data_IF_740583571712
#
_entry.id   IF_740583571712
#
_cell.length_a   1.000
_cell.length_b   1.000
_cell.length_c   1.000
_cell.angle_alpha   90.00
_cell.angle_beta   90.00
_cell.angle_gamma   90.00
#
_symmetry.space_group_name_H-M   'P 1'
#
loop_
_entity.id
_entity.type
_entity.pdbx_description
1 polymer ?
#
# COMPACT_ATOMS: atom_id res chain seq x y z
N UNK A 1 -23.39 -10.92 -0.43
CA UNK A 1 -23.54 -9.50 -0.81
C UNK A 1 -21.97 -8.57 -1.02
N UNK A 2 -22.04 -7.92 0.02
CA UNK A 2 -20.72 -7.42 0.18
C UNK A 2 -19.34 -7.83 -0.09
N UNK A 3 -19.54 -9.20 -0.19
CA UNK A 3 -18.28 -9.70 -0.72
C UNK A 3 -18.09 -9.84 -2.09
N UNK A 4 -19.35 -10.60 -2.77
CA UNK A 4 -19.63 -10.18 -4.34
C UNK A 4 -19.40 -8.67 -4.66
N UNK A 5 -19.93 -8.05 -3.90
CA UNK A 5 -19.47 -6.71 -4.56
C UNK A 5 -17.77 -6.17 -4.21
N UNK A 6 -17.20 -6.65 -3.40
CA UNK A 6 -15.77 -6.36 -3.25
C UNK A 6 -15.23 -6.83 -4.45
N UNK A 7 -15.20 -8.82 -4.93
CA UNK A 7 -14.87 -9.33 -5.93
C UNK A 7 -15.23 -8.58 -7.13
N UNK A 8 -15.98 -8.13 -7.24
CA UNK A 8 -16.40 -7.46 -8.24
C UNK A 8 -15.69 -6.13 -8.77
N UNK A 9 -16.15 -5.42 -7.47
CA UNK A 9 -15.31 -4.11 -8.03
C UNK A 9 -13.56 -4.06 -8.00
N UNK A 10 -12.95 -4.97 -7.29
CA UNK A 10 -11.41 -5.63 -7.65
C UNK A 10 -11.15 -6.00 -9.26
N UNK A 11 -12.78 -6.99 -9.85
CA UNK A 11 -11.95 -7.74 -11.07
C UNK A 11 -12.49 -6.28 -12.14
N UNK A 12 -13.21 -5.26 -11.91
CA UNK A 12 -13.35 -3.99 -12.44
C UNK A 12 -12.07 -3.15 -12.49
N UNK A 13 -11.56 -2.99 -11.07
CA UNK A 13 -10.31 -1.60 -10.81
C UNK A 13 -8.99 -3.18 -11.37
N UNK A 14 -9.24 -4.04 -11.52
CA UNK A 14 -8.05 -5.09 -12.64
C UNK A 14 -8.42 -5.06 -14.00
N UNK A 15 -9.27 -5.00 -14.62
CA UNK A 15 -9.81 -4.82 -15.70
C UNK A 15 -9.31 -3.07 -16.24
N UNK A 16 -9.60 -2.65 -15.36
CA UNK A 16 -9.57 -0.94 -16.08
C UNK A 16 -7.84 -0.75 -15.83
N UNK A 17 -6.99 -1.32 -15.15
CA UNK A 17 -5.79 -1.34 -15.14
C UNK A 17 -5.21 -1.67 -16.25
N UNK A 18 -5.54 -2.97 -16.76
CA UNK A 18 -5.25 -3.56 -17.49
C UNK A 18 -5.36 -3.03 -18.63
N UNK A 19 -6.69 -2.65 -19.14
CA UNK A 19 -6.75 -1.75 -20.17
C UNK A 19 -6.22 -0.62 -20.62
N UNK A 20 -6.04 0.33 -19.77
CA UNK A 20 -5.24 1.45 -19.69
C UNK A 20 -3.47 1.32 -20.18
N UNK A 21 -3.26 0.47 -19.46
CA UNK A 21 -1.83 -0.15 -19.89
C UNK A 21 -1.91 -0.64 -21.23
N UNK A 22 -2.65 -1.52 -22.03
CA UNK A 22 -2.96 -1.77 -22.80
C UNK A 22 -3.02 -0.92 -24.12
N UNK A 23 -4.02 0.18 -23.73
CA UNK A 23 -4.36 1.68 -24.05
C UNK A 23 -2.95 2.57 -24.82
N UNK A 24 -2.26 2.35 -23.12
CA UNK A 24 -0.89 3.22 -23.72
C UNK A 24 0.51 2.39 -24.13
N UNK A 25 0.89 1.80 -23.94
CA UNK A 25 1.18 0.41 -24.90
C UNK A 25 0.93 0.49 -26.45
N UNK A 26 -0.60 0.47 -26.71
CA UNK A 26 -0.79 0.42 -28.60
C UNK A 26 -0.92 1.88 -28.85
N UNK A 27 -0.79 2.73 -27.93
CA UNK A 27 -0.29 4.39 -28.67
C UNK A 27 0.98 4.45 -28.98
N UNK A 28 1.99 3.71 -27.51
CA UNK A 28 3.65 4.32 -28.11
C UNK A 28 3.91 3.25 -29.55
N UNK A 29 3.19 1.97 -29.67
CA UNK A 29 3.48 1.23 -30.76
C UNK A 29 2.99 1.89 -31.79
N UNK A 30 2.07 2.36 -32.03
CA UNK A 30 1.19 3.51 -32.94
C UNK A 30 2.07 4.63 -33.25
N UNK A 31 2.79 5.39 -32.57
CA UNK A 31 3.21 6.57 -32.82
C UNK A 31 4.32 6.27 -33.54
N UNK A 32 5.64 5.03 -32.60
CA UNK A 32 6.41 4.85 -33.47
C UNK A 32 6.54 4.09 -35.06
N UNK A 33 4.91 3.30 -35.19
CA UNK A 33 5.05 2.54 -36.22
C UNK A 33 4.71 3.90 -37.29
N UNK A 34 3.72 5.06 -37.00
CA UNK A 34 3.86 5.96 -37.67
C UNK A 34 4.70 6.70 -38.44
N UNK A 35 5.48 7.21 -37.53
CA UNK A 35 7.09 8.05 -37.58
C UNK A 35 7.62 7.43 -38.32
N UNK A 36 8.11 5.84 -38.67
CA UNK A 36 9.02 5.15 -39.63
C UNK A 36 8.32 5.02 -41.14
N UNK A 37 7.13 4.92 -40.74
CA UNK A 37 6.16 4.74 -42.48
C UNK A 37 6.58 6.34 -42.75
N UNK A 38 5.99 7.39 -41.99
CA UNK A 38 5.98 8.65 -42.64
C UNK A 38 7.52 9.54 -43.22
N UNK A 39 8.48 8.55 -42.36
CA UNK A 39 10.25 8.60 -42.60
C UNK A 39 10.23 7.51 -44.24
N UNK A 40 9.71 6.47 -44.53
CA UNK A 40 10.21 6.04 -45.52
C UNK A 40 8.96 6.61 -46.52
N UNK A 41 7.98 7.07 -46.64
CA UNK A 41 7.37 7.80 -47.48
C UNK A 41 8.12 9.35 -48.12
N UNK A 42 8.84 9.97 -47.13
CA UNK A 42 9.83 10.92 -47.19
C UNK A 42 11.08 10.80 -48.06
N UNK A 43 12.15 9.61 -47.49
CA UNK A 43 12.85 8.95 -48.52
C UNK A 43 12.57 8.13 -49.57
N UNK A 44 10.74 7.58 -50.11
CA UNK A 44 10.90 7.71 -51.04
C UNK A 44 10.78 8.68 -52.24
N UNK A 45 9.96 9.38 -51.69
CA UNK A 45 9.33 10.74 -52.10
C UNK A 45 10.92 11.76 -53.15
N UNK A 46 11.61 11.84 -52.20
CA UNK A 46 12.79 12.38 -52.39
C UNK A 46 13.83 11.86 -53.67
N UNK A 47 13.89 10.41 -53.82
CA UNK A 47 14.61 9.55 -54.61
C UNK A 47 14.04 9.38 -55.74
N UNK A 48 12.48 9.71 -55.64
CA UNK A 48 11.56 9.74 -57.01
C UNK A 48 11.87 11.08 -57.56
N UNK A 49 12.13 12.31 -56.92
CA UNK A 49 11.97 13.58 -57.73
C UNK A 49 13.38 13.72 -57.99
N UNK A 50 14.62 13.24 -57.62
CA UNK A 50 15.71 13.13 -57.49
C UNK A 50 16.24 12.17 -59.42
N UNK A 51 15.85 11.22 -59.43
CA UNK A 51 14.85 10.37 -60.63
C UNK A 51 14.36 11.67 -61.54
N UNK A 52 13.71 12.14 -61.38
CA UNK A 52 13.19 13.19 -62.88
C UNK A 52 14.00 13.91 -62.64
N UNK A 53 15.14 14.61 -62.43
CA UNK A 53 15.74 15.78 -61.84
C UNK A 53 17.02 15.72 -62.93
N UNK A 54 17.68 14.75 -63.27
CA UNK A 54 18.94 14.60 -63.46
C UNK A 54 19.52 13.09 -64.40
N UNK A 55 19.21 12.62 -65.18
CA UNK A 55 19.55 11.50 -66.29
C UNK A 55 20.87 11.68 -66.49
N UNK A 56 21.32 12.98 -67.18
CA UNK A 56 22.47 13.42 -67.85
C UNK A 56 23.69 13.90 -67.04
N UNK A 57 23.69 14.19 -65.56
CA UNK A 57 24.92 14.15 -64.61
C UNK A 57 24.61 13.03 -63.52
N UNK A 58 23.95 11.58 -63.92
CA UNK A 58 23.91 11.26 -62.47
C UNK A 58 24.80 10.10 -62.21
N UNK A 59 26.16 9.59 -63.31
CA UNK A 59 27.28 8.76 -62.41
C UNK A 59 27.99 9.42 -61.03
N UNK A 60 27.90 10.75 -61.97
CA UNK A 60 29.00 11.28 -60.00
C UNK A 60 27.79 11.61 -58.45
N UNK A 61 27.20 11.65 -59.34
CA UNK A 61 25.73 12.13 -58.35
C UNK A 61 25.11 11.18 -57.33
N UNK A 62 25.31 9.87 -58.44
CA UNK A 62 24.87 8.26 -58.05
C UNK A 62 25.79 7.44 -56.78
N UNK A 63 26.94 7.88 -56.76
CA UNK A 63 27.78 7.27 -55.68
C UNK A 63 27.59 8.05 -54.65
N UNK A 64 27.80 9.14 -54.40
CA UNK A 64 27.81 10.36 -53.33
C UNK A 64 26.30 10.46 -52.87
N UNK A 65 25.17 10.08 -53.66
CA UNK A 65 24.03 10.29 -53.05
C UNK A 65 23.88 8.65 -52.23
N UNK A 66 24.40 7.93 -53.08
CA UNK A 66 24.08 6.68 -52.26
C UNK A 66 24.93 6.29 -51.30
N UNK A 67 26.27 7.12 -51.13
CA UNK A 67 27.22 6.73 -49.96
C UNK A 67 26.25 7.81 -48.98
N UNK A 68 25.85 8.45 -49.32
CA UNK A 68 24.88 9.57 -48.14
C UNK A 68 23.72 9.02 -47.40
N UNK A 69 22.54 8.73 -48.47
CA UNK A 69 21.70 7.79 -48.56
C UNK A 69 21.96 6.62 -47.16
N UNK A 70 23.25 5.70 -47.52
CA UNK A 70 23.66 4.37 -46.80
C UNK A 70 23.90 5.08 -45.34
N UNK A 71 24.94 6.38 -45.53
CA UNK A 71 25.28 6.97 -44.08
C UNK A 71 24.39 7.41 -43.24
N UNK A 72 23.06 7.84 -43.66
CA UNK A 72 22.44 8.79 -43.36
C UNK A 72 21.09 7.39 -42.57
N UNK A 73 21.09 6.34 -43.54
CA UNK A 73 20.17 5.23 -43.40
C UNK A 73 20.86 4.12 -42.19
N UNK A 74 21.99 3.97 -42.21
CA UNK A 74 22.49 3.86 -40.97
C UNK A 74 22.89 3.99 -39.55
N UNK A 75 22.88 5.77 -39.73
CA UNK A 75 22.45 7.05 -38.53
C UNK A 75 20.89 6.65 -37.96
N UNK A 76 20.27 6.63 -38.73
CA UNK A 76 18.93 6.81 -38.53
C UNK A 76 18.71 5.27 -37.80
N UNK A 77 19.10 3.87 -38.36
CA UNK A 77 18.18 2.77 -37.93
C UNK A 77 18.99 2.79 -37.01
N UNK A 78 20.61 3.27 -36.32
CA UNK A 78 21.16 3.34 -34.88
C UNK A 78 20.33 4.12 -34.15
N UNK A 79 19.93 5.31 -34.40
CA UNK A 79 19.21 5.88 -33.42
C UNK A 79 17.81 5.31 -32.79
N UNK A 80 17.14 4.63 -34.36
CA UNK A 80 15.68 4.08 -34.23
C UNK A 80 16.22 3.16 -32.93
N UNK A 81 16.97 2.03 -33.03
CA UNK A 81 17.49 0.99 -32.37
C UNK A 81 17.90 1.36 -31.07
N UNK A 82 18.64 2.80 -30.93
CA UNK A 82 18.88 3.20 -29.63
C UNK A 82 17.15 3.46 -28.84
N UNK A 83 17.06 3.70 -29.53
CA UNK A 83 15.68 4.48 -28.73
C UNK A 83 14.46 3.26 -28.38
N UNK A 84 14.31 2.30 -29.52
CA UNK A 84 13.64 1.23 -28.91
C UNK A 84 14.31 0.68 -27.85
N UNK A 85 15.57 0.39 -27.47
CA UNK A 85 16.20 -0.24 -26.80
C UNK A 85 15.88 0.54 -25.48
N UNK A 86 15.64 1.91 -25.44
CA UNK A 86 14.99 2.79 -24.26
C UNK A 86 13.94 1.92 -23.95
N UNK A 87 13.12 2.58 -24.96
CA UNK A 87 11.89 2.43 -24.34
C UNK A 87 11.51 0.59 -23.96
N UNK A 88 12.15 -0.62 -24.85
CA UNK A 88 12.23 -1.65 -23.86
C UNK A 88 12.78 -1.73 -22.53
N UNK A 89 13.67 -0.90 -21.91
CA UNK A 89 13.91 -0.52 -20.99
C UNK A 89 13.06 0.04 -19.82
N UNK A 90 12.73 1.26 -20.14
CA UNK A 90 11.44 1.75 -19.75
C UNK A 90 10.29 0.71 -19.59
N UNK A 91 9.56 0.10 -20.48
CA UNK A 91 8.76 -0.86 -20.64
C UNK A 91 8.77 -2.09 -19.58
N UNK A 92 9.97 -2.95 -19.46
CA UNK A 92 10.89 -3.43 -18.41
C UNK A 92 10.47 -2.49 -16.76
N UNK A 93 11.01 -1.65 -16.82
CA UNK A 93 10.74 -1.46 -15.93
C UNK A 93 9.30 -1.04 -15.03
N UNK A 94 8.24 -0.47 -15.95
CA UNK A 94 7.34 -0.01 -15.55
C UNK A 94 6.48 -1.69 -15.63
N UNK A 95 6.90 -2.96 -16.36
CA UNK A 95 6.06 -4.03 -15.92
C UNK A 95 6.77 -4.51 -14.84
N UNK A 96 8.02 -4.47 -14.22
CA UNK A 96 8.31 -4.60 -12.79
C UNK A 96 7.86 -4.13 -12.03
N UNK A 97 7.44 -2.66 -11.70
CA UNK A 97 6.71 -1.54 -10.80
C UNK A 97 5.29 -2.36 -10.55
N UNK A 98 4.77 -2.62 -11.49
CA UNK A 98 3.00 -3.03 -11.90
C UNK A 98 3.19 -4.16 -10.87
N UNK A 99 3.92 -5.48 -11.49
CA UNK A 99 4.25 -6.90 -10.46
C UNK A 99 3.97 -6.43 -9.15
N UNK A 100 5.10 -5.48 -8.53
CA UNK A 100 5.32 -5.13 -7.54
C UNK A 100 4.08 -4.72 -6.63
N UNK A 101 3.24 -3.79 -7.08
CA UNK A 101 2.12 -3.31 -6.86
C UNK A 101 1.22 -4.66 -6.62
N UNK A 102 1.19 -5.10 -7.97
CA UNK A 102 0.09 -5.94 -7.83
C UNK A 102 -0.22 -7.05 -6.44
N UNK A 103 1.04 -7.22 -6.09
CA UNK A 103 1.96 -8.31 -4.78
C UNK A 103 0.99 -6.97 -3.96
N UNK A 104 1.52 -6.24 -3.47
CA UNK A 104 0.91 -5.25 -2.61
C UNK A 104 -0.70 -5.27 -2.52
N UNK A 105 -0.96 -4.64 -3.75
CA UNK A 105 -2.51 -4.97 -3.37
C UNK A 105 -2.91 -6.16 -2.73
N UNK A 106 -2.70 -7.44 -3.40
CA UNK A 106 -3.14 -8.58 -3.02
C UNK A 106 -3.00 -8.74 -1.60
N UNK A 107 -1.80 -8.78 -1.28
CA UNK A 107 -1.09 -8.62 0.33
C UNK A 107 -2.34 -7.75 1.13
N UNK A 108 -2.50 -6.41 0.87
CA UNK A 108 -3.44 -5.74 1.31
C UNK A 108 -4.31 -6.37 1.22
N UNK A 109 -5.49 -6.71 0.58
CA UNK A 109 -7.08 -7.41 -0.03
C UNK A 109 -6.73 -8.42 1.09
N UNK A 110 -5.70 -9.25 1.47
CA UNK A 110 -5.93 -10.46 2.02
C UNK A 110 -5.93 -10.35 3.58
N UNK A 111 -5.25 -9.23 4.09
CA UNK A 111 -5.09 -8.33 5.52
C UNK A 111 -6.66 -7.98 5.38
N UNK A 112 -6.80 -7.12 4.87
CA UNK A 112 -8.36 -6.40 4.80
C UNK A 112 -9.32 -7.87 4.71
N UNK A 113 -9.31 -8.74 4.20
CA UNK A 113 -10.38 -9.83 4.32
C UNK A 113 -10.14 -10.23 5.76
N UNK A 114 -8.85 -10.66 6.30
CA UNK A 114 -8.56 -11.35 7.82
C UNK A 114 -9.27 -10.40 9.08
N UNK A 115 -8.87 -9.20 8.80
CA UNK A 115 -9.46 -8.08 9.74
C UNK A 115 -11.10 -8.54 9.77
N UNK A 116 -11.70 -8.77 8.59
CA UNK A 116 -12.94 -8.44 8.49
C UNK A 116 -13.71 -9.90 9.11
N UNK A 117 -12.84 -11.15 8.73
CA UNK A 117 -13.20 -12.24 9.72
C UNK A 117 -12.87 -12.01 11.44
N UNK A 118 -11.82 -11.17 11.79
CA UNK A 118 -11.88 -11.28 12.98
C UNK A 118 -12.57 -10.20 13.70
N UNK A 119 -13.02 -9.33 13.15
CA UNK A 119 -14.20 -8.65 13.57
C UNK A 119 -15.53 -9.40 13.89
N UNK A 120 -15.42 -10.27 13.23
CA UNK A 120 -16.76 -11.40 13.09
C UNK A 120 -16.41 -12.67 14.44
N UNK A 121 -15.48 -12.69 14.37
CA UNK A 121 -15.09 -13.74 15.34
C UNK A 121 -15.55 -14.04 16.71
N UNK A 122 -16.31 -14.66 17.74
CA UNK A 122 -16.85 -14.31 18.75
C UNK A 122 -15.64 -15.41 19.73
N UNK A 123 -14.50 -15.71 19.12
CA UNK A 123 -13.47 -16.41 20.55
C UNK A 123 -12.09 -15.64 20.29
N UNK A 124 -11.96 -15.22 21.47
CA UNK A 124 -10.54 -14.98 21.48
C UNK A 124 -9.24 -15.41 20.89
N UNK A 125 -9.21 -16.75 21.42
CA UNK A 125 -8.82 -17.66 20.69
C UNK A 125 -8.57 -17.87 19.12
N UNK A 126 -9.43 -17.75 18.28
CA UNK A 126 -9.69 -17.55 16.83
C UNK A 126 -9.50 -16.30 16.40
N UNK A 127 -9.35 -14.97 17.01
CA UNK A 127 -9.12 -14.22 16.98
C UNK A 127 -7.83 -13.59 16.51
N UNK A 128 -7.16 -14.08 17.35
CA UNK A 128 -5.53 -14.52 17.94
C UNK A 128 -5.18 -15.26 15.93
N UNK A 129 -5.66 -16.25 16.17
CA UNK A 129 -4.98 -17.28 14.50
C UNK A 129 -5.26 -15.92 13.43
N UNK A 130 -6.17 -15.39 13.62
CA UNK A 130 -6.01 -14.25 12.55
C UNK A 130 -5.42 -13.32 12.66
N UNK A 131 -5.05 -12.48 13.85
CA UNK A 131 -4.09 -11.46 13.91
C UNK A 131 -2.76 -12.21 13.67
N UNK A 132 -2.48 -13.46 14.00
CA UNK A 132 -0.97 -14.23 13.82
C UNK A 132 -0.96 -14.21 12.05
N UNK A 133 -2.18 -14.60 11.27
CA UNK A 133 -2.15 -14.54 10.01
C UNK A 133 -2.29 -13.13 9.33
N UNK A 134 -2.81 -12.29 9.56
CA UNK A 134 -1.96 -10.57 9.54
C UNK A 134 -0.50 -10.57 10.06
N UNK A 135 0.17 -10.74 10.98
CA UNK A 135 1.37 -10.48 10.99
C UNK A 135 2.48 -11.72 10.39
N UNK A 136 1.87 -12.65 10.00
CA UNK A 136 2.57 -13.36 8.75
C UNK A 136 3.05 -12.60 7.41
N UNK A 137 1.92 -11.44 7.50
CA UNK A 137 1.80 -11.11 5.65
C UNK A 137 2.76 -9.30 6.46
N UNK A 138 2.56 -9.18 7.23
CA UNK A 138 2.87 -7.97 7.69
C UNK A 138 3.02 -7.88 9.27
N UNK A 139 4.50 -8.27 9.81
CA UNK A 139 4.82 -8.50 10.70
C UNK A 139 5.32 -7.65 11.81
N UNK A 140 5.26 -6.51 11.48
CA UNK A 140 5.26 -5.48 12.40
C UNK A 140 4.18 -4.55 12.33
N UNK A 141 2.22 -4.95 12.21
CA UNK A 141 1.31 -4.40 11.94
C UNK A 141 0.92 -4.01 13.29
N UNK A 142 0.98 -2.68 13.62
CA UNK A 142 0.66 -2.14 15.52
C UNK A 142 -0.64 -2.17 15.87
N UNK A 143 -1.46 -2.68 14.55
CA UNK A 143 -2.98 -2.29 14.98
C UNK A 143 -3.69 -4.20 15.01
N UNK A 144 -2.37 -4.64 14.31
CA UNK A 144 -2.42 -6.41 14.74
C UNK A 144 -2.06 -6.76 15.88
N UNK A 145 -0.86 -5.96 16.53
CA UNK A 145 0.06 -6.50 17.83
C UNK A 145 -1.17 -5.95 18.80
N UNK A 146 -1.74 -4.80 18.60
CA UNK A 146 -2.48 -4.58 19.66
C UNK A 146 -3.99 -5.19 19.90
N UNK A 147 -4.61 -5.55 18.97
CA UNK A 147 -5.92 -6.29 18.65
C UNK A 147 -5.49 -7.80 19.32
N UNK A 148 -4.37 -8.10 18.76
CA UNK A 148 -3.93 -9.52 19.18
C UNK A 148 -3.79 -9.20 20.78
N UNK A 149 -3.32 -8.30 21.62
CA UNK A 149 -2.80 -8.00 23.05
C UNK A 149 -4.14 -8.28 23.69
N UNK A 150 -5.36 -7.24 23.43
CA UNK A 150 -6.81 -7.30 24.12
C UNK A 150 -7.58 -8.82 24.03
N UNK A 151 -6.99 -9.63 22.85
CA UNK A 151 -7.58 -10.83 22.85
C UNK A 151 -6.59 -12.27 23.92
N UNK A 152 -5.61 -11.42 23.72
CA UNK A 152 -4.76 -12.25 24.79
C UNK A 152 -5.18 -11.74 26.37
N UNK A 153 -5.76 -11.01 26.62
CA UNK A 153 -6.18 -10.11 27.95
C UNK A 153 -7.76 -11.25 28.10
N UNK A 154 -8.58 -10.88 26.89
CA UNK A 154 -10.02 -11.88 27.15
C UNK A 154 -9.32 -13.05 27.49
N UNK A 155 -8.17 -13.48 27.05
CA UNK A 155 -8.06 -15.19 28.13
C UNK A 155 -7.21 -15.23 29.23
N UNK A 156 -7.26 -14.02 30.35
CA UNK A 156 -6.16 -14.17 31.02
C UNK A 156 -4.75 -13.95 30.68
N UNK A 157 -4.33 -13.58 29.28
CA UNK A 157 -2.67 -13.67 29.02
C UNK A 157 -2.38 -12.44 29.88
N UNK A 158 -2.24 -11.73 30.49
CA UNK A 158 -1.59 -10.51 31.32
C UNK A 158 -0.19 -10.02 30.54
N UNK A 159 0.82 -11.11 30.94
CA UNK A 159 1.95 -11.20 30.20
C UNK A 159 2.18 -10.85 29.14
N UNK A 160 1.20 -12.08 28.18
CA UNK A 160 1.75 -12.40 26.62
C UNK A 160 0.68 -10.65 26.47
N UNK A 161 0.21 -10.02 26.94
CA UNK A 161 -0.29 -8.92 26.30
C UNK A 161 0.81 -7.83 26.64
N UNK A 162 1.37 -7.73 27.72
CA UNK A 162 2.30 -6.89 27.60
C UNK A 162 3.42 -6.74 27.09
N UNK A 163 3.67 -8.37 26.90
CA UNK A 163 4.86 -8.36 25.16
C UNK A 163 4.57 -7.66 24.26
N UNK A 164 3.35 -7.70 23.82
CA UNK A 164 2.76 -7.42 22.50
C UNK A 164 2.67 -5.88 22.22
N UNK A 165 2.15 -5.35 23.50
CA UNK A 165 1.87 -4.06 23.38
C UNK A 165 3.64 -2.88 23.41
N UNK A 166 4.57 -3.67 24.38
CA UNK A 166 5.66 -3.09 24.10
C UNK A 166 6.61 -2.94 23.00
N UNK A 167 5.94 -4.22 22.40
CA UNK A 167 6.30 -4.59 20.76
C UNK A 167 5.77 -3.39 20.21
N UNK A 168 5.14 -2.71 20.29
CA UNK A 168 3.83 -1.70 19.45
C UNK A 168 4.53 -0.70 20.10
N UNK A 169 4.65 0.24 21.35
CA UNK A 169 5.67 0.96 21.89
C UNK A 169 7.02 1.29 21.32
N UNK A 170 7.46 0.07 20.74
CA UNK A 170 8.89 0.29 20.67
C UNK A 170 8.61 0.90 19.24
N UNK A 171 8.05 1.06 18.21
CA UNK A 171 8.10 1.49 16.73
C UNK A 171 6.96 3.12 16.96
N UNK A 172 5.51 2.95 18.22
CA UNK A 172 5.14 4.19 18.37
C UNK A 172 4.53 4.51 19.81
N UNK A 173 5.09 5.16 20.49
CA UNK A 173 5.45 5.54 21.86
C UNK A 173 3.87 5.89 22.47
N UNK A 174 3.73 6.83 21.70
CA UNK A 174 2.49 7.61 21.86
C UNK A 174 0.93 6.91 21.39
N UNK A 175 1.44 5.24 20.70
CA UNK A 175 -0.07 4.33 20.28
C UNK A 175 -1.28 4.70 21.07
N UNK A 176 -2.03 4.72 21.14
CA UNK A 176 -3.19 4.78 22.05
C UNK A 176 -3.89 3.67 22.57
N UNK A 177 -4.10 2.94 21.43
CA UNK A 177 -4.77 1.84 22.21
C UNK A 177 -3.58 0.52 22.85
N UNK A 178 -2.20 0.57 21.98
CA UNK A 178 -1.47 -0.29 22.84
C UNK A 178 -0.98 0.40 24.60
N UNK A 179 -1.18 1.32 24.84
CA UNK A 179 -0.90 2.12 26.10
C UNK A 179 -2.24 1.79 26.75
N UNK A 180 -3.70 1.79 26.11
CA UNK A 180 -4.45 1.35 26.74
C UNK A 180 -4.98 -0.26 27.11
N UNK A 181 -4.36 -0.69 25.83
CA UNK A 181 -4.73 -2.52 26.58
C UNK A 181 -3.18 -2.96 27.66
N UNK A 182 -1.94 -2.11 27.47
CA UNK A 182 -0.91 -2.34 28.31
C UNK A 182 -1.31 -1.94 29.74
N UNK A 183 -2.25 -1.23 30.01
CA UNK A 183 -2.64 -0.72 30.87
C UNK A 183 -3.48 -1.65 32.05
N UNK A 184 -4.77 -1.92 31.09
CA UNK A 184 -5.45 -3.27 31.27
C UNK A 184 -4.36 -4.26 31.69
N UNK A 185 -3.91 -5.02 31.45
CA UNK A 185 -2.83 -6.25 31.09
C UNK A 185 -1.93 -5.37 33.06
N UNK A 186 -1.28 -4.37 32.59
CA UNK A 186 -0.67 -3.93 34.30
C UNK A 186 -1.67 -4.33 35.32
N UNK A 187 -3.01 -3.53 35.10
CA UNK A 187 -3.93 -3.55 35.94
C UNK A 187 -4.38 -5.04 36.42
N UNK A 188 -4.50 -5.80 35.49
CA UNK A 188 -4.44 -7.49 36.02
C UNK A 188 -3.59 -7.51 36.51
N UNK A 189 -2.40 -7.47 36.12
CA UNK A 189 -1.01 -8.15 37.23
C UNK A 189 -0.87 -7.43 38.81
N UNK A 190 -2.20 -6.61 39.10
CA UNK A 190 -2.05 -5.77 40.32
C UNK A 190 -0.66 -4.95 40.47
N UNK A 191 -0.23 -4.40 39.22
CA UNK A 191 0.95 -3.30 39.05
C UNK A 191 -0.10 -1.84 38.91
N UNK A 192 -0.65 -1.30 40.08
CA UNK A 192 -1.42 -0.12 39.91
C UNK A 192 -0.52 1.02 39.38
N UNK A 193 0.66 1.46 39.80
CA UNK A 193 1.10 2.34 39.41
C UNK A 193 1.32 2.54 37.68
N UNK A 194 2.11 1.28 37.37
CA UNK A 194 1.92 1.61 35.73
C UNK A 194 0.86 1.22 34.89
N UNK A 195 -0.59 1.09 35.72
CA UNK A 195 -1.45 0.98 34.91
C UNK A 195 -2.23 2.76 34.53
N UNK A 196 -2.11 3.21 35.74
CA UNK A 196 -2.71 4.75 35.46
C UNK A 196 -1.29 5.61 35.14
N UNK A 197 -0.32 5.54 35.22
CA UNK A 197 1.03 5.63 33.98
C UNK A 197 0.15 5.85 32.75
N UNK A 198 0.19 4.41 32.17
CA UNK A 198 -0.43 4.07 30.72
C UNK A 198 -1.50 4.61 30.26
N UNK A 199 -2.64 4.40 31.55
CA UNK A 199 -4.14 4.99 31.16
C UNK A 199 -3.98 6.40 31.01
N UNK A 200 -3.16 7.32 31.50
CA UNK A 200 -3.18 8.71 31.36
C UNK A 200 -2.44 9.06 30.62
N UNK A 201 -1.64 7.83 29.86
CA UNK A 201 -0.76 8.61 28.44
C UNK A 201 -1.98 7.82 27.40
N UNK A 202 -2.81 6.86 27.49
CA UNK A 202 -3.65 6.51 26.18
C UNK A 202 -4.80 7.65 26.13
N UNK A 203 -5.42 8.17 27.45
CA UNK A 203 -6.55 9.29 27.01
C UNK A 203 -5.64 10.47 27.15
N UNK A 204 -4.72 11.01 26.99
CA UNK A 204 -4.24 12.11 26.57
C UNK A 204 -3.62 11.76 25.14
N UNK A 205 -4.03 10.82 24.96
CA UNK A 205 -3.57 10.71 22.92
C UNK A 205 -4.74 10.55 22.82
N UNK A 206 -5.98 10.07 23.21
CA UNK A 206 -7.39 9.48 22.90
C UNK A 206 -8.20 10.02 23.74
N UNK A 207 -9.12 10.47 23.89
CA UNK A 207 -10.14 11.47 24.59
C UNK A 207 -11.04 10.32 25.01
N UNK A 208 -11.40 9.62 23.80
CA UNK A 208 -12.53 8.47 24.10
C UNK A 208 -12.21 7.20 24.51
N UNK A 209 -11.13 7.39 24.58
CA UNK A 209 -10.88 6.32 25.97
C UNK A 209 -11.03 6.34 27.01
N UNK A 210 -11.27 7.85 27.91
CA UNK A 210 -11.50 8.07 28.81
C UNK A 210 -13.35 7.43 29.17
N UNK A 211 -14.03 6.90 28.23
CA UNK A 211 -15.07 6.47 28.25
C UNK A 211 -15.27 4.99 28.41
N UNK A 212 -14.58 4.86 27.50
CA UNK A 212 -14.58 3.08 27.73
C UNK A 212 -13.69 2.57 28.79
N UNK A 213 -12.64 3.26 29.61
CA UNK A 213 -12.17 2.82 31.22
C UNK A 213 -13.23 3.06 31.94
N UNK A 214 -14.29 3.86 31.86
CA UNK A 214 -14.90 3.77 33.09
C UNK A 214 -15.74 2.21 33.04
N UNK A 215 -15.99 2.01 32.26
CA UNK A 215 -16.44 0.43 31.85
C UNK A 215 -15.80 -1.23 31.75
N UNK A 216 -14.72 -0.60 31.54
CA UNK A 216 -13.53 -1.75 31.91
C UNK A 216 -13.99 -2.22 32.83
N UNK A 217 -13.96 -3.55 32.72
CA UNK A 217 -14.01 -4.40 33.74
C UNK A 217 -12.57 -4.96 34.23
N UNK A 218 -11.13 -4.69 33.00
CA UNK A 218 -10.02 -5.08 33.90
C UNK A 218 -9.75 -3.79 34.41
N UNK A 219 -10.59 -2.60 35.08
CA UNK A 219 -9.50 -1.48 35.78
C UNK A 219 -10.82 -1.64 37.10
N UNK A 220 -11.18 -2.67 37.31
CA UNK A 220 -12.19 -2.73 38.20
C UNK A 220 -11.73 -2.30 39.79
N UNK A 221 -10.18 -3.14 39.95
CA UNK A 221 -9.28 -2.94 41.07
C UNK A 221 -8.54 -1.56 41.62
N UNK A 222 -9.05 -0.76 39.99
CA UNK A 222 -8.26 0.55 40.35
C UNK A 222 -9.79 2.12 40.42
N UNK A 223 -10.81 1.47 40.50
CA UNK A 223 -12.17 2.14 40.89
C UNK A 223 -12.07 2.76 41.97
N UNK A 224 -11.97 2.47 42.67
CA UNK A 224 -11.78 3.05 44.08
C UNK A 224 -10.87 3.90 44.26
N UNK A 225 -9.71 4.35 43.85
CA UNK A 225 -8.39 5.09 43.68
C UNK A 225 -8.68 6.44 43.31
N UNK A 226 -8.94 7.57 44.43
CA UNK A 226 -8.58 8.72 43.43
C UNK A 226 -7.84 9.30 42.27
N UNK A 227 -6.65 8.71 41.54
CA UNK A 227 -6.36 9.13 40.55
C UNK A 227 -7.10 8.46 39.59
N UNK A 228 -7.50 7.04 39.79
CA UNK A 228 -8.38 6.44 38.80
C UNK A 228 -9.61 7.71 38.33
N UNK A 229 -9.99 8.23 39.50
CA UNK A 229 -11.36 9.04 39.33
C UNK A 229 -11.00 10.12 39.08
N UNK A 230 -9.80 10.86 38.98
CA UNK A 230 -9.58 12.38 38.36
C UNK A 230 -9.11 11.79 36.76
N UNK A 231 -8.93 10.45 36.43
CA UNK A 231 -8.17 10.28 35.19
C UNK A 231 -9.64 10.25 34.29
N UNK A 232 -10.72 9.84 34.47
CA UNK A 232 -11.77 9.22 33.76
C UNK A 232 -13.45 10.07 34.36
N UNK A 233 -13.09 10.96 35.29
CA UNK A 233 -13.92 12.36 35.74
C UNK A 233 -15.23 11.14 36.28
N UNK A 234 -16.11 12.09 37.01
CA UNK A 234 -17.38 11.63 37.24
C UNK A 234 -18.48 11.41 36.33
N UNK A 235 -19.33 10.69 36.96
CA UNK A 235 -20.63 10.41 35.91
C UNK A 235 -21.62 12.19 35.66
N UNK A 236 -20.74 12.52 36.47
CA UNK A 236 -21.92 13.94 36.12
C UNK A 236 -20.97 15.03 35.07
N UNK A 237 -20.07 15.20 34.69
CA UNK A 237 -19.34 15.44 33.39
C UNK A 237 -20.16 15.03 32.21
N UNK A 238 -20.70 13.75 31.99
CA UNK A 238 -21.24 13.06 30.84
C UNK A 238 -22.52 13.31 30.35
N UNK A 239 -22.91 14.16 31.29
CA UNK A 239 -24.51 14.87 30.91
C UNK A 239 -24.26 16.18 30.33
N UNK A 240 -23.10 17.10 30.19
CA UNK A 240 -23.34 18.27 29.35
C UNK A 240 -23.11 18.12 28.06
N UNK A 241 -23.02 17.94 27.14
CA UNK A 241 -23.21 17.72 26.33
C UNK A 241 -23.62 16.90 24.78
N UNK A 242 -24.59 17.21 24.99
CA UNK A 242 -26.28 17.21 24.03
C UNK A 242 -26.70 18.11 23.79
#
# INVERSE_FOLDING_TARGET
TLRQDMMEYRNQMNLLVTDRELEVADKAMGYATNTVTYFFYLIAGAASILALVGWSTIRDLKDNVRVYAEKEMARLTSEYESRLADLERELRRKSLSIAENQEEIERTNDIHSLWLKATKEPTAQAKIELYDRILELRPDDPEALAWKADSALELGEQRWALSLCDRVLEVDEENSHALYQRACAWSGLGEIENALIDLAAAIQTSETLRSHARSEEMFEPLRELPRFQELVGSDEDAGFSA
#
